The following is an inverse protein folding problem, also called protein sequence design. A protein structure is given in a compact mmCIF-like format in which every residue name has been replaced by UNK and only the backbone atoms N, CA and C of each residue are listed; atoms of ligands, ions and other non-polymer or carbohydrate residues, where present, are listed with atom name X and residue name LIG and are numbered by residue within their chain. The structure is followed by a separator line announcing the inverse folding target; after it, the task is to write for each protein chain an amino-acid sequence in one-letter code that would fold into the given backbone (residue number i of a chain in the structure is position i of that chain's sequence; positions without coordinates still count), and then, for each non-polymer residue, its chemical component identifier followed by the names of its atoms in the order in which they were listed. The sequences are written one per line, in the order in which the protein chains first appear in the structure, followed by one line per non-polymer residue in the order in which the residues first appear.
data_IF_243873955087
#
_entry.id   IF_243873955087
#
_cell.length_a   1.000
_cell.length_b   1.000
_cell.length_c   1.000
_cell.angle_alpha   90.00
_cell.angle_beta   90.00
_cell.angle_gamma   90.00
#
_symmetry.space_group_name_H-M   'P 1'
#
loop_
_entity.id
_entity.type
_entity.pdbx_description
1 polymer ?
#
# COMPACT_ATOMS: atom_id res chain seq x y z
N UNK A 1 50.91 -27.88 -24.69
CA UNK A 1 49.68 -27.31 -25.11
C UNK A 1 48.51 -27.71 -24.05
N UNK A 2 48.27 -26.73 -23.09
CA UNK A 2 47.59 -27.11 -22.19
C UNK A 2 45.87 -26.40 -22.41
N UNK A 3 45.04 -27.38 -22.71
CA UNK A 3 43.66 -27.30 -22.93
C UNK A 3 43.36 -26.37 -21.58
N UNK A 4 42.66 -25.14 -21.69
CA UNK A 4 41.96 -24.08 -20.53
C UNK A 4 40.82 -25.35 -20.01
N UNK A 5 40.28 -25.86 -18.96
CA UNK A 5 39.29 -26.52 -18.88
C UNK A 5 38.18 -25.92 -19.01
N UNK A 6 36.74 -26.92 -20.33
CA UNK A 6 35.59 -26.62 -20.70
C UNK A 6 35.13 -26.02 -19.41
N UNK A 7 34.04 -24.61 -19.40
CA UNK A 7 32.93 -24.64 -18.30
C UNK A 7 32.36 -25.41 -18.15
N UNK A 8 31.61 -26.28 -19.14
CA UNK A 8 31.11 -27.70 -18.53
C UNK A 8 32.25 -28.28 -17.69
N UNK A 9 33.16 -28.55 -17.01
CA UNK A 9 34.15 -29.64 -16.51
C UNK A 9 34.13 -28.61 -15.10
N UNK A 10 34.08 -27.43 -15.26
CA UNK A 10 34.31 -26.33 -13.95
C UNK A 10 33.06 -26.28 -13.52
N UNK A 11 32.01 -26.57 -13.79
CA UNK A 11 30.83 -26.60 -13.16
C UNK A 11 30.73 -27.81 -12.73
N UNK A 12 30.95 -29.19 -13.34
CA UNK A 12 30.98 -30.42 -12.96
C UNK A 12 31.73 -30.23 -11.29
N UNK A 13 33.39 -29.61 -11.68
CA UNK A 13 33.72 -30.10 -10.15
C UNK A 13 33.67 -28.48 -9.57
N UNK A 14 32.68 -27.89 -9.43
CA UNK A 14 32.19 -26.81 -8.39
C UNK A 14 30.90 -27.72 -8.05
N UNK A 15 29.93 -28.21 -8.79
CA UNK A 15 28.52 -29.32 -8.30
C UNK A 15 29.26 -30.18 -6.78
N UNK A 16 30.38 -31.10 -7.80
CA UNK A 16 31.18 -31.76 -7.07
C UNK A 16 31.50 -31.64 -5.67
N UNK A 17 32.54 -30.37 -5.78
CA UNK A 17 32.89 -29.83 -4.41
C UNK A 17 31.74 -29.37 -3.51
N UNK A 18 30.73 -28.78 -3.89
CA UNK A 18 29.39 -28.92 -3.09
C UNK A 18 28.84 -30.01 -2.72
N UNK A 19 28.90 -31.26 -2.74
CA UNK A 19 28.58 -32.64 -2.36
C UNK A 19 29.67 -32.91 -1.35
N UNK A 20 30.73 -32.47 -1.53
CA UNK A 20 32.11 -32.54 -0.51
C UNK A 20 31.68 -31.62 0.93
N UNK A 21 31.04 -30.49 0.71
CA UNK A 21 31.19 -28.96 1.74
C UNK A 21 30.81 -30.12 3.07
N UNK A 22 32.00 -29.99 4.08
CA UNK A 22 31.71 -30.01 5.37
C UNK A 22 30.66 -28.93 5.77
N UNK A 23 30.38 -29.15 6.99
CA UNK A 23 29.47 -28.68 8.08
C UNK A 23 29.12 -26.97 7.82
N UNK A 24 30.95 -26.55 7.84
CA UNK A 24 31.39 -25.16 7.70
C UNK A 24 30.54 -24.48 6.74
N UNK A 25 30.40 -25.08 5.56
CA UNK A 25 29.96 -24.49 3.89
C UNK A 25 28.51 -24.53 4.04
N UNK A 26 28.33 -25.20 4.79
CA UNK A 26 26.76 -24.96 4.97
C UNK A 26 25.85 -24.07 6.15
N UNK A 27 26.69 -23.60 6.61
CA UNK A 27 26.69 -22.37 7.75
C UNK A 27 26.52 -21.37 6.63
N UNK A 28 28.10 -21.17 6.01
CA UNK A 28 27.88 -19.92 4.93
C UNK A 28 26.64 -19.74 3.75
N UNK A 29 26.00 -20.84 3.64
CA UNK A 29 25.36 -21.54 2.47
C UNK A 29 24.01 -20.78 3.36
N UNK A 30 23.85 -21.24 4.90
CA UNK A 30 22.77 -20.23 5.07
C UNK A 30 22.69 -18.97 5.38
N UNK A 31 24.05 -18.35 5.98
CA UNK A 31 23.95 -16.86 5.88
C UNK A 31 23.68 -16.44 4.75
N UNK A 32 24.06 -16.89 3.40
CA UNK A 32 23.84 -16.21 2.35
C UNK A 32 21.88 -16.25 1.97
N UNK A 33 21.44 -17.74 2.02
CA UNK A 33 19.84 -18.33 1.89
C UNK A 33 19.42 -17.05 2.68
N UNK A 34 19.43 -16.97 3.88
CA UNK A 34 18.87 -16.07 5.26
C UNK A 34 19.03 -14.65 4.18
N UNK A 35 20.23 -13.88 4.05
CA UNK A 35 19.98 -12.45 3.69
C UNK A 35 19.58 -12.71 2.24
N UNK A 36 19.64 -13.53 1.30
CA UNK A 36 18.65 -12.80 0.05
C UNK A 36 17.41 -13.24 0.05
N UNK A 37 17.04 -14.42 0.92
CA UNK A 37 15.47 -14.51 1.37
C UNK A 37 14.69 -13.27 2.15
N UNK A 38 15.94 -12.53 3.25
CA UNK A 38 15.10 -11.58 3.86
C UNK A 38 14.73 -10.28 3.36
N UNK A 39 15.65 -10.37 1.74
CA UNK A 39 15.88 -9.41 0.87
C UNK A 39 14.42 -9.33 0.00
N UNK A 40 14.16 -10.67 -0.45
CA UNK A 40 13.05 -11.05 -1.63
C UNK A 40 11.79 -10.56 -0.61
N UNK A 41 11.82 -11.21 0.81
CA UNK A 41 10.34 -11.29 1.51
C UNK A 41 10.66 -9.81 1.87
N UNK A 42 11.10 -9.21 2.12
CA UNK A 42 10.97 -7.56 2.95
C UNK A 42 10.71 -6.46 1.71
N UNK A 43 11.07 -6.81 0.00
CA UNK A 43 10.35 -6.19 -0.84
C UNK A 43 9.06 -6.86 -1.47
N UNK A 44 9.08 -8.02 -1.51
CA UNK A 44 7.53 -8.08 -1.30
C UNK A 44 6.85 -7.91 -0.52
N UNK A 45 6.97 -8.12 0.79
CA UNK A 45 5.62 -7.83 1.92
C UNK A 45 5.73 -6.17 1.68
N UNK A 46 6.73 -4.89 1.43
CA UNK A 46 6.48 -3.72 1.14
C UNK A 46 5.88 -3.64 -0.05
N UNK A 47 5.72 -4.15 -1.17
CA UNK A 47 4.85 -4.24 -1.85
C UNK A 47 3.68 -4.30 -1.80
N UNK A 48 3.10 -5.60 -1.67
CA UNK A 48 1.90 -5.79 -0.76
C UNK A 48 1.22 -5.41 0.08
N UNK A 49 2.23 -4.53 0.96
CA UNK A 49 1.46 -3.70 2.02
C UNK A 49 0.99 -2.33 1.01
N UNK A 50 1.91 -2.10 0.73
CA UNK A 50 1.85 -0.54 -0.60
C UNK A 50 -0.24 -1.16 -1.34
N UNK A 51 -0.11 -2.29 -2.09
CA UNK A 51 -1.15 -2.91 -2.61
C UNK A 51 -2.70 -2.93 -1.84
N UNK A 52 -2.52 -3.47 -0.45
CA UNK A 52 -3.77 -3.44 0.40
C UNK A 52 -3.89 -1.98 0.13
N UNK A 53 -2.67 -1.36 1.05
CA UNK A 53 -3.00 0.27 1.42
C UNK A 53 -3.65 0.62 0.31
N UNK A 54 -3.40 1.01 -1.06
CA UNK A 54 -3.90 1.32 -2.13
C UNK A 54 -5.27 0.72 -2.38
N UNK A 55 -5.38 -0.86 -1.87
CA UNK A 55 -6.86 -1.05 -2.35
C UNK A 55 -8.13 -0.40 -1.60
N UNK A 56 -7.91 -0.03 -0.51
CA UNK A 56 -8.91 0.70 0.41
C UNK A 56 -9.29 2.07 -0.17
N UNK A 57 -8.35 2.49 -0.91
CA UNK A 57 -9.22 4.07 -1.82
C UNK A 57 -8.92 3.62 -2.90
N UNK A 58 -8.95 2.44 -3.75
CA UNK A 58 -9.48 2.04 -4.94
C UNK A 58 -10.93 2.51 -5.34
N UNK A 59 -11.91 2.21 -4.12
CA UNK A 59 -13.18 2.50 -4.33
C UNK A 59 -13.63 3.61 -4.23
N UNK A 60 -12.88 4.59 -3.41
CA UNK A 60 -13.40 5.92 -3.04
C UNK A 60 -12.95 6.68 -4.65
N UNK A 61 -12.28 6.48 -5.71
CA UNK A 61 -11.30 7.06 -6.64
C UNK A 61 -10.26 8.48 -5.95
N UNK A 62 -9.57 8.39 -6.89
CA UNK A 62 -8.68 9.38 -6.50
C UNK A 62 -9.03 11.31 -7.24
N UNK A 63 -10.29 11.25 -7.26
CA UNK A 63 -11.10 12.43 -8.66
C UNK A 63 -11.78 13.02 -7.29
N UNK A 64 -11.82 12.66 -5.90
CA UNK A 64 -12.46 13.17 -4.51
C UNK A 64 -11.92 14.21 -4.50
N UNK A 65 -12.68 14.98 -3.65
CA UNK A 65 -12.36 16.23 -3.08
C UNK A 65 -13.08 16.58 -2.04
N UNK A 66 -12.84 16.87 -0.93
CA UNK A 66 -13.08 17.09 0.36
C UNK A 66 -12.99 18.32 0.98
N UNK A 67 -13.90 19.32 1.35
CA UNK A 67 -13.61 20.56 1.65
C UNK A 67 -14.14 20.69 3.18
N UNK A 68 -13.67 21.27 4.25
CA UNK A 68 -13.69 20.98 5.09
C UNK A 68 -13.67 22.78 5.79
N UNK A 69 -14.82 23.17 6.90
CA UNK A 69 -15.37 24.21 6.96
C UNK A 69 -15.13 24.10 8.51
N UNK A 70 -13.38 24.71 9.14
CA UNK A 70 -13.36 24.91 10.63
C UNK A 70 -14.37 25.83 11.12
N UNK A 71 -15.11 25.46 12.58
CA UNK A 71 -15.60 26.07 13.61
C UNK A 71 -14.97 27.56 13.36
N UNK A 72 -15.65 28.69 12.95
CA UNK A 72 -15.40 30.07 13.17
C UNK A 72 -16.31 30.57 13.91
N UNK A 73 -16.36 31.13 14.77
CA UNK A 73 -17.15 31.97 16.15
C UNK A 73 -17.05 33.74 15.86
N UNK A 74 -15.87 33.85 15.18
CA UNK A 74 -15.49 34.94 14.98
C UNK A 74 -15.68 35.49 13.60
N UNK A 75 -16.23 34.74 12.42
CA UNK A 75 -16.75 34.86 11.52
C UNK A 75 -18.19 36.20 11.20
N UNK A 76 -17.73 36.63 10.47
CA UNK A 76 -18.44 38.42 10.11
C UNK A 76 -20.08 37.80 9.94
N UNK A 77 -20.57 36.56 9.11
CA UNK A 77 -21.42 35.84 8.77
C UNK A 77 -21.66 34.37 9.13
N UNK A 78 -22.93 34.08 9.80
CA UNK A 78 -22.94 32.62 9.66
C UNK A 78 -22.70 31.90 8.82
N UNK A 79 -22.49 30.55 9.36
CA UNK A 79 -22.35 29.69 8.19
C UNK A 79 -23.36 29.04 7.55
N UNK A 80 -24.19 28.96 6.39
CA UNK A 80 -26.12 28.95 5.83
C UNK A 80 -25.97 27.34 6.25
N UNK A 81 -26.95 27.16 6.63
CA UNK A 81 -28.07 25.88 6.40
C UNK A 81 -27.49 24.95 5.11
N UNK A 82 -27.58 25.57 4.35
CA UNK A 82 -27.17 24.90 2.62
C UNK A 82 -26.73 25.72 1.77
N UNK A 83 -26.01 25.52 1.00
CA UNK A 83 -25.10 25.99 -0.02
C UNK A 83 -25.04 25.68 -1.49
N UNK A 84 -25.92 26.81 -2.58
CA UNK A 84 -26.16 26.81 -3.49
C UNK A 84 -24.91 25.93 -4.75
N UNK A 85 -24.50 24.96 -5.03
CA UNK A 85 -23.48 24.58 -5.44
C UNK A 85 -23.43 24.81 -7.12
N UNK A 86 -24.84 24.98 -7.61
CA UNK A 86 -24.95 25.16 -9.40
C UNK A 86 -23.58 26.23 -9.89
N UNK A 87 -23.88 27.21 -9.21
CA UNK A 87 -22.81 28.42 -9.95
C UNK A 87 -21.32 28.22 -9.47
N UNK A 88 -21.37 27.58 -8.63
CA UNK A 88 -19.87 26.87 -8.33
C UNK A 88 -19.15 25.70 -9.16
N UNK A 89 -20.12 24.65 -9.67
CA UNK A 89 -19.96 24.06 -10.44
C UNK A 89 -20.07 24.55 -12.08
N UNK A 90 -20.29 25.45 -12.60
CA UNK A 90 -20.03 26.72 -13.67
C UNK A 90 -18.76 26.80 -13.62
N UNK A 91 -18.24 28.07 -12.35
CA UNK A 91 -17.62 28.60 -12.55
C UNK A 91 -15.92 27.90 -12.41
N UNK A 92 -15.95 27.12 -11.77
CA UNK A 92 -14.72 26.02 -11.20
C UNK A 92 -14.56 25.24 -12.64
N UNK A 93 -13.98 25.63 -13.28
CA UNK A 93 -13.57 24.50 -14.65
C UNK A 93 -12.63 23.12 -13.81
N UNK A 94 -13.32 22.19 -14.66
CA UNK A 94 -12.44 20.56 -14.24
C UNK A 94 -13.88 20.12 -13.09
N UNK A 95 -14.98 20.26 -12.39
CA UNK A 95 -15.83 19.68 -11.49
C UNK A 95 -16.72 19.23 -12.46
N UNK A 96 -17.11 17.98 -11.94
CA UNK A 96 -17.94 17.16 -12.82
C UNK A 96 -19.08 17.19 -11.90
N UNK A 97 -19.04 16.81 -10.35
CA UNK A 97 -20.05 16.75 -9.28
C UNK A 97 -20.09 17.43 -8.24
N UNK A 98 -20.51 18.63 -7.03
CA UNK A 98 -20.28 18.90 -6.27
C UNK A 98 -21.72 18.71 -5.20
N UNK A 99 -21.58 18.36 -3.78
CA UNK A 99 -22.64 18.48 -2.79
C UNK A 99 -22.14 19.48 -1.60
N UNK A 100 -23.00 20.15 -1.19
CA UNK A 100 -22.65 20.86 0.49
C UNK A 100 -23.09 19.41 1.15
N UNK A 101 -22.97 19.61 2.01
CA UNK A 101 -23.53 19.03 3.13
C UNK A 101 -23.23 19.35 4.60
N UNK A 102 -24.01 19.07 5.78
CA UNK A 102 -24.15 19.49 7.27
C UNK A 102 -24.34 17.94 8.33
N UNK A 103 -23.44 17.73 8.73
CA UNK A 103 -23.77 16.85 9.74
C UNK A 103 -24.35 16.75 11.16
N UNK A 104 -25.20 16.07 11.50
CA UNK A 104 -25.70 16.02 12.68
C UNK A 104 -25.84 14.36 13.19
N UNK A 105 -25.91 14.11 14.33
CA UNK A 105 -26.35 13.06 14.81
C UNK A 105 -27.41 12.75 15.96
N UNK A 106 -28.77 11.63 15.54
CA UNK A 106 -29.64 12.06 16.38
C UNK A 106 -30.59 10.45 16.39
N UNK A 107 -30.80 10.06 17.17
CA UNK A 107 -32.18 8.64 17.59
C UNK A 107 -33.21 8.62 16.32
N UNK A 108 -33.21 7.37 15.15
CA UNK A 108 -34.20 6.96 14.72
C UNK A 108 -34.67 5.97 15.07
N UNK A 109 -36.38 6.34 14.88
CA UNK A 109 -37.24 5.42 15.21
C UNK A 109 -38.16 4.67 14.58
N UNK A 110 -38.45 3.78 14.58
CA UNK A 110 -38.95 2.59 13.38
C UNK A 110 -40.03 1.89 13.76
N UNK A 111 -41.03 2.35 13.92
CA UNK A 111 -41.78 0.52 15.03
C UNK A 111 -41.57 0.00 16.13
N UNK A 112 -40.74 1.38 16.76
CA UNK A 112 -40.13 1.01 18.37
C UNK A 112 -39.39 0.98 18.35
N UNK A 113 -38.88 0.89 17.40
CA UNK A 113 -36.68 0.03 17.77
C UNK A 113 -36.27 1.62 17.21
N UNK A 114 -35.24 1.88 17.53
CA UNK A 114 -34.00 2.97 18.07
C UNK A 114 -33.29 2.51 17.97
N UNK A 115 -32.52 3.58 16.75
CA UNK A 115 -31.23 3.41 16.42
C UNK A 115 -30.14 4.93 16.39
N UNK A 116 -29.14 4.94 16.55
CA UNK A 116 -28.44 6.51 16.40
C UNK A 116 -28.13 6.59 14.96
N UNK A 117 -27.92 7.30 14.03
CA UNK A 117 -27.63 7.74 13.18
C UNK A 117 -26.88 9.07 12.95
N UNK A 118 -26.10 8.61 11.81
CA UNK A 118 -25.92 10.06 11.40
C UNK A 118 -26.49 11.07 10.51
N UNK A 119 -27.30 12.02 10.97
CA UNK A 119 -27.66 12.81 9.56
C UNK A 119 -27.28 13.43 8.77
N UNK A 120 -27.56 13.12 7.52
CA UNK A 120 -26.53 14.15 6.33
C UNK A 120 -27.51 14.92 5.92
N UNK A 121 -27.35 16.62 5.99
CA UNK A 121 -28.23 17.18 5.10
C UNK A 121 -27.89 17.26 3.82
N UNK A 122 -28.11 16.76 3.01
CA UNK A 122 -27.47 16.50 1.56
C UNK A 122 -28.04 17.20 0.19
N UNK A 123 -27.38 18.23 -0.01
CA UNK A 123 -27.55 18.63 -1.70
C UNK A 123 -28.10 17.37 -2.73
N UNK A 124 -28.40 17.92 -3.90
CA UNK A 124 -28.68 16.77 -4.63
C UNK A 124 -28.16 16.06 -5.11
N UNK A 125 -27.04 16.43 -5.56
CA UNK A 125 -25.63 15.98 -5.97
C UNK A 125 -24.20 15.33 -5.19
N UNK A 126 -24.77 14.90 -4.08
CA UNK A 126 -24.12 14.25 -3.07
C UNK A 126 -23.61 12.66 -3.29
N UNK A 127 -25.01 12.07 -3.91
CA UNK A 127 -24.83 10.41 -4.42
C UNK A 127 -23.91 10.60 -5.54
N UNK A 128 -23.65 11.36 -6.78
CA UNK A 128 -23.14 11.64 -7.39
C UNK A 128 -21.94 11.79 -7.43
N UNK A 129 -21.43 12.68 -6.43
CA UNK A 129 -20.09 13.13 -6.18
C UNK A 129 -19.47 12.43 -4.88
N UNK A 130 -20.37 11.36 -4.21
CA UNK A 130 -19.50 10.21 -3.11
C UNK A 130 -20.03 8.87 -4.16
N UNK A 131 -20.38 8.76 -5.22
CA UNK A 131 -20.41 7.18 -5.59
C UNK A 131 -21.49 6.71 -4.49
N UNK A 132 -22.47 7.19 -4.30
CA UNK A 132 -23.52 6.62 -3.42
C UNK A 132 -24.46 5.26 -4.07
N UNK A 133 -24.75 4.31 -4.06
CA UNK A 133 -25.36 3.15 -4.61
C UNK A 133 -26.32 2.58 -4.35
N UNK A 134 -27.41 3.02 -4.74
CA UNK A 134 -28.71 2.52 -3.87
C UNK A 134 -29.04 1.02 -4.16
N UNK A 135 -29.84 0.24 -3.18
CA UNK A 135 -30.03 -1.02 -3.43
C UNK A 135 -31.68 -0.76 -3.91
N UNK A 136 -32.29 0.24 -3.86
CA UNK A 136 -34.04 -0.01 -3.92
C UNK A 136 -34.48 1.71 -3.95
N UNK A 137 -35.40 2.35 -4.80
CA UNK A 137 -35.62 3.52 -4.86
C UNK A 137 -34.84 4.72 -5.44
N UNK A 138 -34.65 5.76 -5.45
CA UNK A 138 -33.81 7.29 -5.78
C UNK A 138 -33.38 7.90 -4.01
N UNK A 139 -32.18 8.40 -5.22
CA UNK A 139 -31.34 9.29 -4.05
C UNK A 139 -32.58 11.04 -3.79
N UNK A 140 -32.10 11.69 -3.46
CA UNK A 140 -32.66 13.07 -3.38
C UNK A 140 -32.29 13.96 -4.37
N UNK A 141 -33.11 14.86 -4.64
CA UNK A 141 -32.85 15.56 -5.77
C UNK A 141 -33.63 17.03 -4.97
N UNK A 142 -33.26 18.07 -5.87
CA UNK A 142 -33.76 19.57 -5.92
C UNK A 142 -35.59 19.93 -5.89
N UNK A 143 -35.66 18.80 -6.32
CA UNK A 143 -37.36 19.10 -6.11
C UNK A 143 -37.82 18.57 -4.28
N UNK A 144 -36.93 17.58 -3.65
CA UNK A 144 -37.13 17.33 -2.79
C UNK A 144 -36.61 18.52 -1.50
N UNK A 145 -36.31 19.62 -1.43
CA UNK A 145 -36.22 20.64 -0.80
C UNK A 145 -36.39 20.99 0.20
N UNK A 146 -37.94 20.88 0.23
CA UNK A 146 -38.86 20.93 1.02
C UNK A 146 -39.50 20.22 1.91
N UNK A 147 -39.40 19.18 1.14
CA UNK A 147 -40.03 17.87 1.85
C UNK A 147 -39.44 16.74 2.67
N UNK A 148 -40.53 15.95 3.54
CA UNK A 148 -39.67 15.25 4.63
C UNK A 148 -39.47 14.00 4.30
N UNK A 149 -38.69 13.81 3.35
CA UNK A 149 -38.06 12.61 2.70
C UNK A 149 -36.71 12.11 3.10
N UNK A 150 -36.42 10.55 2.84
CA UNK A 150 -35.26 10.38 3.75
C UNK A 150 -34.26 8.94 2.99
N UNK A 151 -33.06 9.27 2.73
CA UNK A 151 -32.42 8.25 2.02
C UNK A 151 -31.33 7.17 2.99
N UNK A 152 -31.87 5.96 3.20
CA UNK A 152 -31.03 5.57 4.14
C UNK A 152 -30.52 4.49 4.30
N UNK A 153 -29.00 4.34 4.57
CA UNK A 153 -27.75 3.97 4.66
C UNK A 153 -28.22 2.19 5.37
N UNK A 154 -27.39 1.42 4.74
CA UNK A 154 -27.73 -0.15 4.51
C UNK A 154 -27.59 -0.56 5.90
N UNK A 155 -26.71 -0.30 7.01
CA UNK A 155 -26.66 -0.69 8.36
C UNK A 155 -27.97 -0.38 8.98
N UNK A 156 -28.55 0.68 8.97
CA UNK A 156 -29.33 1.46 9.47
C UNK A 156 -30.56 1.08 9.30
N UNK A 157 -30.54 0.25 7.99
CA UNK A 157 -31.84 0.09 7.67
C UNK A 157 -32.18 -1.59 8.34
N UNK A 158 -30.93 -2.42 8.17
CA UNK A 158 -31.18 -3.60 9.15
C UNK A 158 -31.40 -3.23 10.55
N UNK A 159 -30.91 -2.33 11.15
CA UNK A 159 -30.70 -2.34 12.53
C UNK A 159 -32.77 -1.97 12.76
N UNK A 160 -33.24 -0.77 12.18
CA UNK A 160 -34.72 -0.86 12.40
C UNK A 160 -35.55 -1.83 11.76
N UNK A 161 -35.04 -2.63 10.30
CA UNK A 161 -35.66 -3.65 9.97
C UNK A 161 -35.74 -5.27 11.10
N UNK A 162 -37.11 -5.65 11.30
CA UNK A 162 -37.01 -7.02 11.71
C UNK A 162 -37.09 -8.33 10.96
N UNK A 163 -36.67 -9.39 11.45
CA UNK A 163 -37.15 -10.70 10.53
C UNK A 163 -38.47 -10.88 10.26
N UNK A 164 -38.79 -9.94 9.01
CA UNK A 164 -40.44 -10.45 8.55
C UNK A 164 -41.35 -9.23 8.79
N UNK A 165 -40.36 -8.05 8.95
CA UNK A 165 -40.64 -6.56 9.37
C UNK A 165 -40.00 -5.74 8.53
N UNK A 166 -39.06 -5.93 7.57
CA UNK A 166 -37.85 -5.38 6.59
C UNK A 166 -38.37 -3.97 6.54
N UNK A 167 -37.45 -2.35 6.72
CA UNK A 167 -37.49 -1.44 6.07
C UNK A 167 -38.22 -1.15 4.92
N UNK A 168 -38.89 -0.53 4.12
CA UNK A 168 -39.46 -0.47 3.17
C UNK A 168 -39.30 0.47 2.40
N UNK A 169 -39.54 1.24 1.10
CA UNK A 169 -39.96 2.10 0.17
C UNK A 169 -41.45 2.94 0.85
N UNK A 170 -41.30 3.71 0.79
CA UNK A 170 -42.51 4.70 1.49
C UNK A 170 -42.97 4.57 2.84
N UNK A 171 -42.27 4.16 3.56
CA UNK A 171 -42.46 3.72 4.96
C UNK A 171 -42.09 5.35 6.11
N UNK A 172 -42.77 5.17 6.72
CA UNK A 172 -42.26 6.53 7.84
C UNK A 172 -41.24 6.16 8.89
N UNK A 173 -40.20 6.98 9.01
CA UNK A 173 -39.60 6.63 10.38
C UNK A 173 -39.50 8.45 10.68
N UNK A 174 -39.24 7.94 12.12
CA UNK A 174 -39.08 9.27 13.12
C UNK A 174 -37.64 10.04 13.47
N UNK A 175 -37.55 10.96 13.27
CA UNK A 175 -35.74 11.95 13.50
C UNK A 175 -35.89 13.03 14.58
N UNK A 176 -35.77 12.76 15.36
CA UNK A 176 -36.43 13.27 16.81
C UNK A 176 -37.60 13.24 16.65
N UNK A 177 -38.85 14.64 16.49
CA UNK A 177 -40.05 14.04 16.85
C UNK A 177 -40.83 14.70 14.82
N UNK A 178 -39.82 14.64 14.25
CA UNK A 178 -40.48 14.79 13.20
C UNK A 178 -40.66 13.37 11.77
N UNK A 179 -41.81 13.54 11.15
CA UNK A 179 -41.19 12.46 10.29
C UNK A 179 -41.08 11.96 8.86
N UNK A 180 -40.37 11.44 8.72
CA UNK A 180 -39.76 11.67 6.97
C UNK A 180 -40.02 10.30 6.59
N UNK A 181 -40.23 10.31 5.12
CA UNK A 181 -40.81 9.18 4.29
C UNK A 181 -39.71 8.72 4.14
N UNK A 182 -39.45 7.22 3.44
CA UNK A 182 -38.27 6.83 3.01
C UNK A 182 -38.48 6.57 1.10
N UNK A 183 -37.50 7.48 1.09
CA UNK A 183 -37.41 7.48 -0.81
C UNK A 183 -36.55 6.14 -1.21
N UNK A 184 -35.34 6.20 -0.79
CA UNK A 184 -34.28 5.28 -1.02
C UNK A 184 -33.23 3.93 0.16
N UNK A 185 -33.11 3.19 -0.05
CA UNK A 185 -32.22 2.60 0.43
C UNK A 185 -30.84 1.99 0.17
N UNK A 186 -29.63 2.47 0.08
CA UNK A 186 -28.24 2.28 0.17
C UNK A 186 -28.23 1.10 -0.18
N UNK A 187 -27.01 0.41 -1.14
CA UNK A 187 -26.59 -0.87 -0.86
C UNK A 187 -25.34 -0.66 0.18
N UNK A 188 -25.56 -2.06 0.91
CA UNK A 188 -23.89 -2.12 1.55
C UNK A 188 -22.71 -1.47 0.37
N UNK A 189 -21.89 -0.76 0.97
CA UNK A 189 -20.99 -0.14 0.75
C UNK A 189 -19.59 0.41 1.60
N UNK A 190 -18.18 -0.50 1.06
CA UNK A 190 -17.13 0.08 1.66
C UNK A 190 -17.33 1.65 2.22
N UNK A 191 -16.97 1.63 3.67
CA UNK A 191 -16.36 3.33 4.30
C UNK A 191 -15.56 3.76 3.18
N UNK A 192 -15.84 4.85 2.86
CA UNK A 192 -15.29 5.68 2.56
C UNK A 192 -14.13 6.51 3.50
N UNK A 193 -12.89 6.40 3.55
CA UNK A 193 -11.84 6.91 4.78
C UNK A 193 -11.81 8.57 5.15
N UNK A 194 -12.26 8.78 3.49
CA UNK A 194 -12.21 10.51 3.32
C UNK A 194 -13.33 11.39 3.37
N UNK A 195 -14.49 10.37 3.28
CA UNK A 195 -15.98 10.96 3.43
C UNK A 195 -16.51 11.56 4.79
N UNK A 196 -16.63 12.27 4.97
CA UNK A 196 -17.31 12.65 6.47
C UNK A 196 -18.11 12.17 7.48
N UNK A 197 -18.85 11.26 6.27
CA UNK A 197 -19.87 10.27 7.23
C UNK A 197 -19.86 8.57 6.66
N UNK A 198 -20.03 8.13 7.31
CA UNK A 198 -20.35 6.64 7.13
C UNK A 198 -21.49 6.28 6.23
N UNK A 199 -21.32 6.22 5.03
CA UNK A 199 -22.90 5.90 4.23
C UNK A 199 -23.22 4.69 4.59
N UNK A 200 -22.91 3.62 5.25
CA UNK A 200 -23.82 2.76 5.78
C UNK A 200 -24.68 3.16 6.62
N UNK A 201 -24.18 4.11 7.50
CA UNK A 201 -24.24 4.21 9.07
C UNK A 201 -25.58 5.70 9.13
N UNK A 202 -25.71 6.27 7.99
CA UNK A 202 -25.99 7.59 7.79
C UNK A 202 -27.70 7.63 7.20
N UNK A 203 -28.04 8.55 7.54
CA UNK A 203 -29.73 8.68 6.79
C UNK A 203 -29.25 10.22 6.10
N UNK A 204 -29.92 10.60 4.89
CA UNK A 204 -29.68 11.60 4.11
C UNK A 204 -31.11 12.43 4.09
N UNK A 205 -31.00 13.58 4.14
CA UNK A 205 -31.97 14.12 4.88
C UNK A 205 -32.05 15.69 3.24
N UNK A 206 -32.92 16.48 2.74
CA UNK A 206 -32.41 17.53 2.18
C UNK A 206 -32.29 18.32 3.09
N UNK A 207 -30.66 19.30 3.05
CA UNK A 207 -30.02 20.22 3.23
C UNK A 207 -30.80 21.67 3.69
N UNK A 208 -31.72 22.00 3.34
CA UNK A 208 -32.65 23.18 3.23
C UNK A 208 -34.06 22.43 4.36
N UNK A 209 -34.13 21.10 4.97
CA UNK A 209 -34.68 20.92 5.87
C UNK A 209 -33.60 20.52 6.74
N UNK A 210 -32.51 20.63 7.47
CA UNK A 210 -31.87 20.24 8.60
C UNK A 210 -32.28 21.04 9.31
N UNK A 211 -32.40 22.63 9.31
CA UNK A 211 -32.92 23.73 10.74
C UNK A 211 -33.81 23.22 11.30
N UNK A 212 -35.22 21.79 10.61
CA UNK A 212 -35.98 21.74 11.51
C UNK A 212 -35.46 20.52 12.36
N UNK A 213 -34.49 19.79 12.37
CA UNK A 213 -33.92 18.95 13.35
C UNK A 213 -33.07 19.50 13.86
N UNK A 214 -32.42 20.38 13.42
CA UNK A 214 -31.21 21.19 14.32
C UNK A 214 -31.21 22.39 13.76
N UNK A 215 -31.94 23.53 15.00
CA UNK A 215 -31.87 25.16 14.56
C UNK A 215 -30.57 25.86 14.08
N UNK A 216 -29.40 25.05 14.81
CA UNK A 216 -27.90 25.76 14.18
C UNK A 216 -27.29 24.68 13.33
N UNK A 217 -28.33 24.42 12.45
CA UNK A 217 -27.45 23.67 10.92
C UNK A 217 -26.66 24.30 10.05
N UNK A 218 -25.71 24.27 10.21
CA UNK A 218 -24.74 24.69 9.23
C UNK A 218 -23.97 23.75 8.08
N UNK A 219 -23.58 23.88 6.92
CA UNK A 219 -22.94 23.54 6.27
C UNK A 219 -21.37 23.20 6.65
N UNK A 220 -21.09 22.11 6.77
CA UNK A 220 -19.38 21.55 7.47
C UNK A 220 -18.91 21.30 6.76
N UNK A 221 -18.94 20.61 5.53
CA UNK A 221 -18.50 20.32 4.30
C UNK A 221 -18.74 20.23 2.80
N UNK A 222 -17.66 19.68 2.08
CA UNK A 222 -18.69 20.31 0.60
C UNK A 222 -17.73 18.92 0.29
N UNK A 223 -18.50 18.25 -0.89
CA UNK A 223 -18.02 17.11 -1.69
C UNK A 223 -17.95 17.53 -3.30
N UNK A 224 -16.72 16.73 -3.94
CA UNK A 224 -16.77 17.31 -5.36
C UNK A 224 -15.74 16.09 -6.11
N UNK A 225 -16.14 16.13 -7.22
CA UNK A 225 -15.42 15.33 -8.07
C UNK A 225 -14.91 15.77 -9.36
N UNK A 226 -13.78 15.71 -9.58
CA UNK A 226 -12.91 16.07 -10.65
C UNK A 226 -13.12 15.21 -12.09
N UNK A 227 -13.21 16.17 -13.11
CA UNK A 227 -13.83 15.57 -14.19
C UNK A 227 -12.65 14.81 -14.80
N UNK A 228 -12.91 13.20 -15.37
CA UNK A 228 -11.64 12.36 -15.86
C UNK A 228 -10.35 13.07 -16.45
N UNK A 229 -9.18 13.33 -16.03
CA UNK A 229 -8.32 14.38 -17.19
C UNK A 229 -7.79 15.62 -16.66
N UNK A 230 -8.83 15.91 -15.72
CA UNK A 230 -7.89 17.67 -14.99
C UNK A 230 -7.60 17.15 -13.52
N UNK A 231 -6.39 18.23 -13.97
CA UNK A 231 -5.67 18.02 -12.29
C UNK A 231 -6.51 18.40 -10.84
N UNK A 232 -6.34 17.24 -10.12
CA UNK A 232 -7.23 17.33 -9.17
C UNK A 232 -6.49 18.30 -8.31
N UNK A 233 -4.71 18.91 -7.93
CA UNK A 233 -4.60 19.98 -7.21
C UNK A 233 -4.75 21.55 -7.11
N UNK A 234 -4.97 21.31 -9.04
CA UNK A 234 -5.28 22.97 -9.82
C UNK A 234 -7.12 23.02 -9.22
N UNK A 235 -7.59 22.33 -9.57
CA UNK A 235 -9.08 22.25 -9.61
C UNK A 235 -9.59 22.50 -8.18
N UNK A 236 -8.95 21.84 -6.99
CA UNK A 236 -9.01 22.16 -5.48
C UNK A 236 -8.66 23.44 -5.05
N UNK A 237 -7.72 23.52 -5.47
CA UNK A 237 -7.03 25.19 -5.40
C UNK A 237 -7.98 26.13 -5.91
N UNK A 238 -8.56 26.33 -6.92
CA UNK A 238 -9.59 26.77 -7.49
C UNK A 238 -10.93 27.06 -6.92
N UNK A 239 -11.35 25.51 -6.26
CA UNK A 239 -12.35 25.20 -5.76
C UNK A 239 -12.81 26.07 -4.26
N UNK A 240 -11.49 25.86 -3.95
CA UNK A 240 -10.98 26.52 -2.53
C UNK A 240 -11.02 27.94 -2.15
N UNK A 241 -10.46 28.93 -3.36
CA UNK A 241 -10.48 29.97 -3.64
C UNK A 241 -11.90 30.52 -3.87
N UNK A 242 -12.75 29.96 -4.43
CA UNK A 242 -14.47 29.94 -5.07
C UNK A 242 -15.18 30.11 -3.70
N UNK A 243 -14.91 28.98 -2.91
CA UNK A 243 -15.26 28.67 -1.79
C UNK A 243 -15.09 30.24 -0.64
N UNK A 244 -14.26 30.44 -0.56
CA UNK A 244 -13.55 31.28 0.56
C UNK A 244 -14.20 32.45 -0.24
N UNK A 245 -14.27 33.10 -1.24
CA UNK A 245 -14.66 34.28 -1.81
C UNK A 245 -16.33 34.27 -1.73
N UNK A 246 -17.30 33.15 -1.12
CA UNK A 246 -18.63 33.20 -1.55
C UNK A 246 -18.71 33.36 0.11
N UNK A 247 -17.97 32.76 1.08
CA UNK A 247 -18.09 32.55 2.54
C UNK A 247 -17.53 33.36 3.52
N UNK A 248 -17.09 34.74 3.48
CA UNK A 248 -16.36 35.56 4.24
C UNK A 248 -16.35 35.08 5.86
N UNK A 249 -15.06 34.92 6.22
CA UNK A 249 -14.69 34.83 7.54
C UNK A 249 -14.39 33.30 7.50
N UNK A 250 -15.03 32.60 6.93
CA UNK A 250 -15.17 30.98 6.72
C UNK A 250 -13.53 30.86 5.96
N UNK A 251 -12.52 29.57 6.31
CA UNK A 251 -11.71 29.25 5.81
C UNK A 251 -11.95 27.67 5.02
N UNK A 252 -11.97 28.09 3.60
CA UNK A 252 -12.22 25.77 2.92
C UNK A 252 -10.67 25.59 2.84
N UNK A 253 -10.87 24.44 4.01
CA UNK A 253 -9.45 23.85 3.82
C UNK A 253 -9.52 22.84 2.89
N UNK A 254 -9.16 22.33 1.81
CA UNK A 254 -9.22 21.61 0.76
C UNK A 254 -8.45 19.96 0.95
N UNK A 255 -9.24 19.12 1.22
CA UNK A 255 -8.36 17.90 1.14
C UNK A 255 -8.57 16.96 0.15
N UNK A 256 -7.31 17.17 -0.61
CA UNK A 256 -7.16 16.02 -1.89
C UNK A 256 -7.27 14.79 -1.28
N UNK A 257 -8.12 13.78 -1.71
CA UNK A 257 -7.78 12.09 -1.76
C UNK A 257 -6.23 12.03 -2.42
N UNK A 258 -5.95 12.51 -3.18
CA UNK A 258 -4.59 12.00 -3.77
C UNK A 258 -3.53 12.07 -2.89
N UNK A 259 -3.62 13.77 -2.35
CA UNK A 259 -2.19 14.12 -1.55
C UNK A 259 -2.55 12.80 -0.25
N UNK A 260 -3.47 12.36 0.37
CA UNK A 260 -3.46 11.23 1.14
C UNK A 260 -2.89 9.91 0.77
N UNK A 261 -3.61 9.70 -0.72
CA UNK A 261 -2.64 8.65 -1.19
C UNK A 261 -0.91 8.71 -1.26
N UNK A 262 -0.69 10.06 -1.40
CA UNK A 262 0.94 10.94 -1.76
C UNK A 262 1.46 10.32 -0.73
N UNK A 263 0.82 10.85 0.19
CA UNK A 263 1.51 10.83 1.46
C UNK A 263 2.06 9.02 2.43
N UNK A 264 1.17 8.40 1.87
CA UNK A 264 1.19 7.00 2.70
C UNK A 264 1.72 6.51 1.55
N UNK A 265 1.90 6.69 0.15
CA UNK A 265 3.27 6.14 -0.61
C UNK A 265 4.29 6.22 -0.18
N UNK A 266 4.61 7.68 0.36
CA UNK A 266 6.18 8.24 0.70
C UNK A 266 6.35 7.52 2.16
N UNK A 267 5.12 7.19 2.71
CA UNK A 267 5.49 6.61 4.27
C UNK A 267 5.92 5.26 3.97
N UNK A 268 4.84 4.28 3.32
CA UNK A 268 5.26 3.16 2.60
C UNK A 268 6.58 2.84 2.29
N UNK A 269 7.55 3.47 0.99
CA UNK A 269 8.39 3.73 0.79
C UNK A 269 9.46 4.01 1.25
N UNK A 270 9.33 4.97 2.99
CA UNK A 270 10.17 4.66 3.95
C UNK A 270 10.88 3.68 4.42
N UNK A 271 9.76 2.83 4.90
CA UNK A 271 9.59 1.64 5.71
C UNK A 271 10.40 0.52 4.37
N UNK A 272 10.06 0.68 3.26
CA UNK A 272 10.58 0.15 2.30
C UNK A 272 11.78 0.00 2.45
N UNK A 273 12.70 1.34 2.28
CA UNK A 273 14.26 1.00 2.46
C UNK A 273 14.52 1.38 3.52
N UNK A 274 13.74 1.42 4.61
CA UNK A 274 14.59 0.88 6.28
C UNK A 274 14.66 -0.95 5.97
N UNK A 275 13.87 -1.43 5.50
CA UNK A 275 13.48 -3.01 5.33
C UNK A 275 14.46 -3.38 4.49
N UNK A 276 14.88 -2.38 3.19
CA UNK A 276 15.84 -3.09 2.33
C UNK A 276 17.22 -2.81 2.94
N UNK A 277 17.94 -1.64 3.63
CA UNK A 277 19.15 -1.62 4.28
C UNK A 277 19.33 -2.57 5.55
N UNK A 278 17.70 -3.43 6.22
CA UNK A 278 18.10 -4.61 7.20
C UNK A 278 18.61 -6.00 6.35
N UNK A 279 17.90 -6.20 5.19
CA UNK A 279 18.12 -6.97 4.48
C UNK A 279 19.94 -7.09 3.37
N UNK A 280 20.12 -6.16 3.49
CA UNK A 280 21.41 -5.38 2.92
C UNK A 280 22.46 -5.94 3.91
N UNK A 281 22.62 -5.51 5.31
CA UNK A 281 22.80 -5.41 6.65
C UNK A 281 23.21 -7.59 6.79
N UNK A 282 22.29 -7.72 6.35
CA UNK A 282 22.36 -9.48 6.57
C UNK A 282 22.48 -9.89 5.47
N UNK A 283 22.73 -9.52 4.21
CA UNK A 283 23.16 -9.93 3.44
C UNK A 283 24.95 -10.20 3.38
N UNK A 284 25.54 -8.75 3.84
CA UNK A 284 26.92 -8.53 3.94
C UNK A 284 27.29 -9.78 5.31
N UNK A 285 26.61 -9.76 6.54
CA UNK A 285 27.07 -10.72 7.27
C UNK A 285 26.90 -12.57 6.69
N UNK A 286 26.23 -12.97 5.42
CA UNK A 286 26.15 -14.38 4.78
C UNK A 286 27.62 -13.70 3.98
N UNK A 287 27.93 -12.21 3.52
CA UNK A 287 28.90 -12.82 2.38
C UNK A 287 30.25 -12.15 3.01
N UNK A 288 30.25 -12.33 3.99
CA UNK A 288 31.54 -12.47 5.29
C UNK A 288 31.76 -14.54 5.29
N UNK A 289 30.54 -14.61 6.00
CA UNK A 289 30.46 -16.16 5.74
C UNK A 289 30.67 -17.12 4.85
N UNK A 290 30.66 -16.49 3.32
CA UNK A 290 31.40 -16.83 2.10
C UNK A 290 32.89 -16.80 1.89
N UNK A 291 33.41 -15.87 2.62
CA UNK A 291 34.58 -15.35 2.74
C UNK A 291 34.81 -16.23 3.73
N UNK A 292 34.79 -16.27 4.58
CA UNK A 292 35.40 -17.38 5.90
C UNK A 292 35.42 -18.85 5.06
N UNK A 293 34.65 -19.07 4.78
CA UNK A 293 34.34 -20.49 3.87
C UNK A 293 35.54 -20.93 2.86
N UNK A 294 35.42 -19.82 2.12
CA UNK A 294 36.76 -19.44 1.12
C UNK A 294 37.94 -19.87 0.94
N UNK A 295 38.13 -19.35 2.07
CA UNK A 295 39.55 -18.50 2.99
C UNK A 295 40.00 -19.98 3.47
N UNK A 296 39.27 -20.70 4.49
CA UNK A 296 39.22 -21.89 4.56
C UNK A 296 39.33 -23.27 3.54
N UNK A 297 38.76 -23.22 2.53
CA UNK A 297 38.70 -24.15 1.14
C UNK A 297 40.20 -23.83 0.87
N UNK A 298 40.74 -22.88 0.71
CA UNK A 298 42.07 -22.24 0.44
C UNK A 298 43.06 -22.90 1.02
N UNK A 299 43.29 -22.52 2.49
CA UNK A 299 43.77 -23.80 3.14
C UNK A 299 44.11 -24.72 3.21
N UNK A 300 42.96 -25.32 3.34
CA UNK A 300 43.01 -27.14 3.08
C UNK A 300 42.84 -27.36 2.06
N UNK A 301 43.23 -27.14 0.77
CA UNK A 301 43.65 -27.49 -0.75
C UNK A 301 45.43 -26.60 -1.18
N UNK A 302 45.70 -25.86 -0.25
CA UNK A 302 46.98 -25.60 -0.24
C UNK A 302 47.98 -25.89 -1.34
N UNK A 303 48.39 -27.37 -0.50
CA UNK A 303 49.06 -28.49 -1.32
C UNK A 303 48.69 -28.72 -2.46
N UNK A 304 47.37 -28.63 -3.14
CA UNK A 304 46.79 -29.07 -4.21
C UNK A 304 47.20 -27.99 -5.20
N UNK A 305 46.82 -26.71 -4.74
CA UNK A 305 47.22 -25.17 -5.52
C UNK A 305 48.81 -25.05 -5.69
N UNK A 306 49.54 -25.42 -4.90
CA UNK A 306 51.12 -25.88 -4.79
C UNK A 306 51.31 -26.35 -6.26
N UNK A 307 50.71 -27.58 -6.33
CA UNK A 307 51.37 -28.86 -7.20
C UNK A 307 50.56 -28.52 -8.30
N UNK A 308 49.43 -27.59 -8.79
CA UNK A 308 49.10 -27.43 -9.73
C UNK A 308 49.76 -26.04 -10.10
N UNK A 309 50.14 -25.24 -9.86
CA UNK A 309 51.16 -23.91 -10.02
C UNK A 309 52.42 -24.86 -10.30
N UNK A 310 53.26 -25.75 -9.60
CA UNK A 310 54.34 -26.25 -10.19
C UNK A 310 54.04 -26.92 -11.49
N UNK A 311 53.18 -27.45 -12.00
CA UNK A 311 53.00 -27.91 -13.10
C UNK A 311 52.52 -26.74 -14.42
N UNK A 312 52.31 -26.01 -13.78
CA UNK A 312 52.65 -24.78 -14.84
C UNK A 312 51.25 -24.09 -15.27
N UNK A 313 50.05 -24.45 -14.15
CA UNK A 313 48.62 -23.58 -13.79
C UNK A 313 48.87 -21.98 -13.72
N UNK A 314 48.78 -21.18 -14.40
CA UNK A 314 48.49 -19.67 -14.65
C UNK A 314 47.78 -19.09 -12.97
N UNK A 315 48.26 -18.00 -12.60
CA UNK A 315 47.94 -17.20 -11.06
C UNK A 315 46.03 -17.03 -11.82
N UNK A 316 46.10 -16.32 -13.00
CA UNK A 316 44.59 -16.51 -13.16
C UNK A 316 43.63 -17.56 -13.47
N UNK A 317 44.50 -18.83 -13.61
CA UNK A 317 43.53 -20.04 -13.65
C UNK A 317 42.89 -20.33 -12.20
N UNK A 318 43.63 -20.68 -11.43
CA UNK A 318 43.63 -20.50 -9.89
C UNK A 318 42.50 -19.88 -9.22
N UNK A 319 42.76 -17.96 -9.70
CA UNK A 319 42.30 -17.14 -9.34
C UNK A 319 40.78 -17.51 -9.77
N UNK A 320 40.42 -17.73 -10.82
CA UNK A 320 38.84 -18.24 -12.20
C UNK A 320 38.46 -19.22 -11.27
N UNK A 321 39.48 -20.27 -10.80
CA UNK A 321 38.29 -21.80 -9.91
C UNK A 321 37.58 -21.41 -9.31
N UNK A 322 38.64 -20.70 -7.96
CA UNK A 322 37.60 -20.39 -6.71
C UNK A 322 36.81 -19.03 -7.12
N UNK A 323 36.79 -17.84 -7.95
CA UNK A 323 35.81 -17.07 -8.38
C UNK A 323 34.58 -18.68 -9.07
N UNK A 324 34.49 -19.26 -9.75
CA UNK A 324 33.49 -20.15 -10.21
C UNK A 324 33.17 -20.87 -8.79
N UNK A 325 33.76 -21.35 -8.03
CA UNK A 325 32.99 -21.87 -6.66
C UNK A 325 32.67 -20.78 -6.18
N UNK A 326 33.20 -19.67 -5.46
CA UNK A 326 32.22 -18.58 -4.92
C UNK A 326 30.85 -18.13 -5.54
N UNK A 327 31.02 -17.87 -6.81
CA UNK A 327 29.56 -17.44 -7.94
C UNK A 327 28.68 -18.84 -7.87
N UNK A 328 29.22 -20.13 -7.71
CA UNK A 328 28.10 -21.35 -7.81
C UNK A 328 27.17 -21.64 -6.65
N UNK A 329 28.58 -21.78 -5.26
CA UNK A 329 27.85 -21.45 -3.98
C UNK A 329 26.95 -20.28 -3.66
N UNK A 330 27.02 -19.22 -4.40
CA UNK A 330 26.59 -17.52 -3.77
C UNK A 330 24.96 -18.06 -4.70
N UNK A 331 25.31 -18.36 -5.98
CA UNK A 331 24.32 -18.79 -6.58
C UNK A 331 22.61 -19.55 -6.27
N UNK A 332 23.82 -21.37 -5.66
CA UNK A 332 22.62 -22.02 -4.93
C UNK A 332 22.04 -21.39 -4.23
N UNK A 333 22.87 -20.22 -2.93
CA UNK A 333 22.34 -19.63 -2.19
C UNK A 333 21.05 -18.39 -2.38
N UNK A 334 21.10 -18.04 -3.30
CA UNK A 334 20.05 -17.16 -4.12
C UNK A 334 18.80 -17.80 -4.81
N UNK A 335 19.21 -18.81 -4.80
CA UNK A 335 18.18 -19.85 -5.94
C UNK A 335 17.12 -19.85 -4.90
N UNK A 336 17.76 -20.85 -3.87
CA UNK A 336 17.22 -21.13 -2.33
C UNK A 336 16.78 -20.25 -1.56
N UNK A 337 17.56 -18.95 -1.46
CA UNK A 337 17.06 -17.74 -1.11
C UNK A 337 15.51 -17.05 -1.53
N UNK A 338 16.00 -17.28 -2.86
CA UNK A 338 14.85 -16.64 -3.59
C UNK A 338 13.34 -17.33 -3.38
N UNK A 339 13.39 -18.73 -3.51
CA UNK A 339 12.25 -19.78 -2.98
C UNK A 339 11.49 -19.60 -1.26
N UNK A 340 12.72 -19.35 -0.73
CA UNK A 340 12.18 -18.81 0.62
C UNK A 340 11.79 -17.53 1.00
N UNK A 341 12.10 -16.63 0.32
CA UNK A 341 11.70 -15.38 0.41
C UNK A 341 10.35 -15.15 -0.11
N UNK A 342 10.16 -15.91 -1.01
CA UNK A 342 8.48 -15.71 -1.83
C UNK A 342 7.60 -16.38 -1.05
N UNK A 343 8.07 -17.85 -0.29
CA UNK A 343 7.28 -18.14 0.99
C UNK A 343 6.98 -18.06 2.10
N UNK A 344 8.13 -17.32 2.30
CA UNK A 344 7.82 -16.00 3.52
C UNK A 344 6.43 -14.98 3.06
N UNK A 345 7.00 -14.00 2.25
CA UNK A 345 6.28 -13.38 2.00
C UNK A 345 4.36 -13.60 1.55
N UNK A 346 4.64 -15.24 1.02
CA UNK A 346 3.13 -15.49 0.54
C UNK A 346 2.53 -15.95 2.04
N UNK A 347 3.36 -16.16 3.03
CA UNK A 347 2.30 -16.61 4.41
C UNK A 347 2.11 -15.68 5.01
N UNK A 348 3.05 -15.04 5.13
CA UNK A 348 2.71 -13.45 5.93
C UNK A 348 1.52 -12.80 5.18
N UNK A 349 1.42 -12.46 3.81
CA UNK A 349 0.59 -12.26 3.25
C UNK A 349 -1.27 -12.40 3.30
N UNK A 350 -1.27 -14.38 3.53
CA UNK A 350 -1.61 -14.82 4.14
C UNK A 350 -2.62 -14.80 5.31
N UNK A 351 -1.59 -14.83 6.29
CA UNK A 351 -1.68 -14.46 7.69
C UNK A 351 -2.55 -13.23 8.04
N UNK A 352 -2.25 -11.73 7.14
CA UNK A 352 -2.49 -11.31 7.16
C UNK A 352 -4.08 -10.66 6.35
N UNK A 353 -4.11 -11.58 5.88
CA UNK A 353 -5.86 -11.49 5.25
C UNK A 353 -5.49 -10.56 3.68
N UNK A 354 -4.47 -10.16 3.14
CA UNK A 354 -4.10 -9.87 2.09
C UNK A 354 -3.95 -10.22 1.13
N UNK A 355 -3.68 -9.79 -0.45
CA UNK A 355 -3.86 -10.22 -1.35
C UNK A 355 -2.39 -10.05 -1.86
N UNK A 356 -1.90 -11.66 -2.19
CA UNK A 356 -0.50 -12.03 -2.73
C UNK A 356 -0.40 -11.29 -4.19
N UNK A 357 0.29 -10.22 -4.45
CA UNK A 357 1.05 -10.02 -5.23
C UNK A 357 2.81 -10.15 -5.19
N UNK A 358 2.87 -10.91 -6.25
CA UNK A 358 4.67 -11.18 -6.38
C UNK A 358 4.68 -9.44 -7.23
N UNK A 359 5.99 -9.13 -6.34
CA UNK A 359 6.82 -8.00 -6.78
C UNK A 359 8.35 -8.28 -7.78
N UNK A 360 8.10 -8.77 -9.19
CA UNK A 360 9.02 -8.81 -10.00
C UNK A 360 9.96 -8.49 -9.89
N UNK A 361 10.05 -7.01 -9.47
CA UNK A 361 11.16 -6.32 -9.22
C UNK A 361 12.41 -6.79 -7.85
N UNK A 362 11.65 -7.76 -7.09
CA UNK A 362 12.30 -8.48 -5.64
C UNK A 362 13.13 -9.25 -6.25
N UNK A 363 12.75 -10.38 -7.13
CA UNK A 363 13.97 -11.09 -7.88
C UNK A 363 14.77 -10.44 -8.35
N UNK A 364 15.48 -10.29 -9.18
CA UNK A 364 16.27 -10.22 -9.90
C UNK A 364 17.39 -8.93 -8.83
N UNK A 365 16.52 -7.97 -8.00
CA UNK A 365 17.47 -7.13 -7.25
C UNK A 365 17.73 -7.76 -5.73
N UNK A 366 16.80 -8.83 -5.62
CA UNK A 366 17.37 -9.98 -4.23
C UNK A 366 18.68 -10.87 -4.72
N UNK A 367 18.13 -11.99 -5.87
CA UNK A 367 19.15 -12.71 -6.60
C UNK A 367 20.68 -11.44 -7.14
N UNK A 368 20.31 -10.68 -7.78
CA UNK A 368 21.46 -9.64 -7.86
C UNK A 368 22.24 -9.01 -7.27
N UNK A 369 21.93 -8.63 -6.25
CA UNK A 369 22.53 -8.19 -5.06
C UNK A 369 23.34 -9.09 -3.82
N UNK A 370 22.64 -10.34 -4.04
CA UNK A 370 23.38 -11.82 -3.44
C UNK A 370 24.64 -12.40 -4.35
N UNK A 371 24.06 -11.82 -5.53
CA UNK A 371 25.55 -12.74 -6.54
C UNK A 371 26.65 -11.42 -6.59
N UNK A 372 26.68 -10.06 -6.41
CA UNK A 372 27.34 -9.22 -6.27
C UNK A 372 28.36 -9.22 -4.89
N UNK A 373 27.62 -9.74 -4.01
CA UNK A 373 28.16 -10.09 -2.48
C UNK A 373 28.97 -10.92 -2.75
N UNK A 374 28.65 -12.06 -2.93
CA UNK A 374 28.78 -13.32 -3.44
C UNK A 374 30.10 -12.78 -4.18
N UNK A 375 30.45 -12.02 -4.96
CA UNK A 375 31.33 -11.99 -5.59
C UNK A 375 32.43 -11.17 -5.37
N UNK A 376 32.31 -10.10 -4.65
CA UNK A 376 32.93 -9.01 -3.90
C UNK A 376 33.62 -10.05 -3.00
N UNK A 377 32.78 -10.54 -2.19
CA UNK A 377 33.46 -11.23 -1.07
C UNK A 377 34.68 -12.61 -1.47
N UNK A 378 34.42 -13.01 -2.45
CA UNK A 378 34.76 -14.56 -2.97
C UNK A 378 36.28 -14.02 -3.57
N UNK A 379 36.06 -12.63 -4.01
CA UNK A 379 37.53 -11.78 -4.69
C UNK A 379 38.56 -12.11 -4.09
N UNK A 380 38.36 -11.93 -2.88
CA UNK A 380 39.73 -11.84 -2.01
C UNK A 380 40.21 -13.27 -1.37
N UNK A 381 39.66 -13.79 -1.08
CA UNK A 381 40.46 -15.65 -1.31
C UNK A 381 40.50 -15.68 -2.43
N UNK A 382 40.16 -15.49 -3.88
CA UNK A 382 40.46 -16.14 -4.67
C UNK A 382 41.68 -16.16 -5.30
N UNK A 383 42.21 -14.08 -5.56
CA UNK A 383 43.34 -13.76 -5.12
C UNK A 383 44.61 -13.95 -4.42
N UNK A 384 43.88 -14.78 -2.99
CA UNK A 384 45.31 -14.81 -2.09
C UNK A 384 45.42 -16.29 -2.66
N UNK A 385 44.54 -17.53 -2.97
CA UNK A 385 44.88 -18.48 -3.48
C UNK A 385 45.65 -17.79 -5.09
N UNK A 386 45.66 -17.46 -5.37
CA UNK A 386 46.28 -17.44 -6.72
C UNK A 386 47.90 -16.58 -6.29
N UNK A 387 47.86 -15.98 -5.35
CA UNK A 387 49.84 -15.19 -4.87
C UNK A 387 50.17 -16.03 -3.69
N UNK A 388 49.04 -17.70 -4.15
CA UNK A 388 50.40 -18.84 -3.03
C UNK A 388 51.58 -18.92 -3.86
N UNK A 389 52.92 -18.76 -3.12
CA UNK A 389 54.16 -19.78 -3.95
C UNK A 389 54.14 -21.09 -3.61
N UNK A 390 54.73 -21.94 -4.49
CA UNK A 390 54.60 -23.32 -4.95
C UNK A 390 55.61 -23.81 -3.85
N UNK A 391 56.73 -23.37 -4.22
CA UNK A 391 57.49 -23.86 -2.97
C UNK A 391 56.96 -23.57 -1.62
N UNK A 392 56.68 -22.87 -0.76
CA UNK A 392 55.96 -22.40 0.11
C UNK A 392 54.52 -23.52 0.63
N UNK A 393 54.04 -23.82 -0.62
CA UNK A 393 52.74 -24.54 -0.28
C UNK A 393 53.14 -26.10 -0.60
N UNK A 394 54.57 -26.54 -0.82
CA UNK A 394 55.01 -28.00 -0.96
C UNK A 394 55.47 -28.12 0.33
N UNK A 395 56.19 -26.99 1.38
CA UNK A 395 57.05 -27.41 2.59
C UNK A 395 56.39 -27.43 3.60
N UNK A 396 55.28 -26.56 3.79
CA UNK A 396 54.33 -26.64 4.49
C UNK A 396 54.16 -28.51 5.18
N UNK A 397 54.72 -28.94 6.25
CA UNK A 397 54.27 -29.73 6.88
C UNK A 397 53.65 -29.82 8.22
#
# INVERSE_FOLDING_TARGET
MSASPSPRQLLHEALASLRGLGRRSLLALLGIVMGCSSVIAMLNIGSNATDEAMSIFKDMGTDTLVVQFPFAPQAPMPMPASLDTEPLLRDVAGLEHLAALGLYSAPVTFHGRTSNASIVGASAGLAAASRLRLREGRFLSRFDDHDTYVVVGATIAEALGAPGDPLRLGEQLTVNDYLFRVIGILQPQASAALLPFAANDSLFVPAPGMPRLQPAAEVSHVVARVSPGADVYSVGAALGAALTARLPGHEAQVQVSQQVLDGLKRQTRTFTYLLAGLGIISLLGGGVGVMNVMLMSVAERRREIGVRMALGARQRDIRNLFLIEAVTLTAAGALSGAVLGVAAAYLYARFSGWTFSLAYAALPLGMGSTLLVGLFFGLYPAVSAARLQPVEALRDE
#
